data_IF_304098337162
#
_entry.id   IF_304098337162
#
_cell.length_a   1.000
_cell.length_b   1.000
_cell.length_c   1.000
_cell.angle_alpha   90.00
_cell.angle_beta   90.00
_cell.angle_gamma   90.00
#
_symmetry.space_group_name_H-M   'P 1'
#
loop_
_entity.id
_entity.type
_entity.pdbx_description
1 polymer ?
#
# COMPACT_ATOMS: atom_id res chain seq x y z
N UNK A 1 4.61 -47.69 -50.61
CA UNK A 1 5.42 -47.34 -49.65
C UNK A 1 4.67 -46.23 -48.99
N UNK A 2 3.93 -46.41 -47.47
CA UNK A 2 3.41 -45.63 -46.55
C UNK A 2 4.22 -44.87 -46.45
N UNK A 3 4.61 -43.19 -46.45
CA UNK A 3 5.21 -42.09 -45.09
C UNK A 3 4.56 -41.72 -44.37
N UNK A 4 4.64 -42.09 -43.08
CA UNK A 4 3.75 -41.81 -41.76
C UNK A 4 4.60 -40.98 -41.16
N UNK A 5 4.45 -39.14 -41.31
CA UNK A 5 4.91 -37.86 -40.17
C UNK A 5 4.05 -38.10 -39.28
N UNK A 6 4.97 -38.77 -38.00
CA UNK A 6 4.87 -38.37 -36.70
C UNK A 6 5.07 -36.95 -36.48
N UNK A 7 3.50 -36.30 -36.36
CA UNK A 7 3.80 -34.59 -35.81
C UNK A 7 4.17 -34.94 -34.12
N UNK A 8 5.25 -34.72 -34.17
CA UNK A 8 5.70 -34.58 -32.58
C UNK A 8 4.91 -33.85 -31.55
N UNK A 9 3.87 -34.04 -30.65
CA UNK A 9 3.47 -33.53 -29.74
C UNK A 9 4.16 -32.75 -28.60
N UNK A 10 5.32 -33.10 -28.20
CA UNK A 10 6.30 -32.48 -27.37
C UNK A 10 6.49 -31.08 -27.59
N UNK A 11 6.19 -30.29 -28.79
CA UNK A 11 6.30 -28.81 -29.01
C UNK A 11 5.08 -28.09 -28.18
N UNK A 12 4.53 -28.95 -28.24
CA UNK A 12 2.33 -28.20 -27.56
C UNK A 12 3.17 -27.73 -26.04
N UNK A 13 3.81 -28.96 -25.04
CA UNK A 13 4.16 -29.01 -23.97
C UNK A 13 4.98 -27.81 -23.39
N UNK A 14 5.99 -27.61 -24.35
CA UNK A 14 6.92 -26.84 -24.17
C UNK A 14 6.19 -25.18 -24.24
N UNK A 15 5.18 -24.90 -25.60
CA UNK A 15 4.80 -23.98 -25.59
C UNK A 15 3.65 -23.48 -24.56
N UNK A 16 3.05 -24.35 -24.17
CA UNK A 16 2.39 -24.31 -22.90
C UNK A 16 3.24 -24.15 -21.63
N UNK A 17 4.32 -24.61 -21.44
CA UNK A 17 5.22 -24.18 -19.86
C UNK A 17 5.79 -22.96 -19.90
N UNK A 18 6.14 -22.55 -21.04
CA UNK A 18 6.70 -20.78 -21.48
C UNK A 18 5.27 -19.85 -21.49
N UNK A 19 4.21 -20.20 -21.88
CA UNK A 19 2.83 -19.41 -21.83
C UNK A 19 2.61 -19.34 -19.92
N UNK A 20 2.87 -20.33 -19.15
CA UNK A 20 2.58 -20.48 -17.63
C UNK A 20 3.90 -19.82 -17.28
N UNK A 21 4.96 -19.62 -17.46
CA UNK A 21 6.03 -18.77 -17.00
C UNK A 21 5.59 -17.18 -17.30
N UNK A 22 5.19 -17.09 -18.05
CA UNK A 22 4.94 -15.66 -18.75
C UNK A 22 3.93 -14.91 -17.52
N UNK A 23 2.59 -15.76 -17.21
CA UNK A 23 1.76 -15.09 -17.16
C UNK A 23 2.07 -15.00 -15.58
N UNK A 24 2.84 -16.01 -15.00
CA UNK A 24 3.75 -15.73 -13.59
C UNK A 24 4.57 -14.33 -13.30
N UNK A 25 5.04 -14.23 -14.30
CA UNK A 25 5.90 -13.25 -14.33
C UNK A 25 4.79 -11.90 -14.29
N UNK A 26 4.12 -11.79 -15.02
CA UNK A 26 3.40 -10.67 -15.34
C UNK A 26 2.72 -10.40 -13.64
N UNK A 27 1.87 -11.39 -13.42
CA UNK A 27 0.88 -11.33 -11.75
C UNK A 27 2.35 -10.78 -10.75
N UNK A 28 3.19 -11.15 -10.78
CA UNK A 28 4.44 -11.37 -9.87
C UNK A 28 5.18 -9.39 -10.11
N UNK A 29 5.23 -8.96 -11.20
CA UNK A 29 5.60 -7.76 -11.60
C UNK A 29 4.44 -6.80 -10.99
N UNK A 30 2.74 -7.22 -11.24
CA UNK A 30 1.66 -6.35 -11.27
C UNK A 30 1.47 -6.13 -9.66
N UNK A 31 1.87 -7.55 -8.61
CA UNK A 31 2.22 -7.05 -7.59
C UNK A 31 3.10 -6.28 -6.60
N UNK A 32 4.07 -6.75 -6.95
CA UNK A 32 5.64 -5.58 -7.10
C UNK A 32 5.37 -3.89 -7.28
N UNK A 33 4.66 -3.91 -8.68
CA UNK A 33 4.10 -2.93 -8.70
C UNK A 33 3.04 -1.66 -7.77
N UNK A 34 2.04 -2.47 -7.21
CA UNK A 34 1.29 -1.74 -6.66
C UNK A 34 1.60 -1.88 -5.20
N UNK A 35 2.32 -2.61 -4.43
CA UNK A 35 3.54 -1.88 -3.55
C UNK A 35 4.24 -1.09 -3.27
N UNK A 36 5.05 -0.71 -4.90
CA UNK A 36 5.59 0.63 -5.13
C UNK A 36 4.96 1.96 -4.99
N UNK A 37 3.93 1.71 -5.22
CA UNK A 37 3.21 3.14 -5.61
C UNK A 37 2.44 3.41 -4.24
N UNK A 38 2.64 3.07 -3.19
CA UNK A 38 1.68 3.64 -1.92
C UNK A 38 3.26 4.08 -1.10
N UNK A 39 4.70 3.27 -1.47
CA UNK A 39 5.74 4.45 -1.03
C UNK A 39 6.15 5.72 -1.71
N UNK A 40 5.86 5.66 -2.87
CA UNK A 40 6.46 7.43 -3.20
C UNK A 40 5.73 8.18 -2.85
N UNK A 41 4.29 8.28 -3.11
CA UNK A 41 2.98 9.79 -2.23
C UNK A 41 3.38 10.21 -0.76
N UNK A 42 3.90 8.99 0.27
CA UNK A 42 4.30 9.63 1.37
C UNK A 42 5.05 10.65 1.74
N UNK A 43 6.15 9.96 0.85
CA UNK A 43 7.56 10.94 1.50
C UNK A 43 7.54 12.54 0.73
N UNK A 44 6.45 12.86 0.23
CA UNK A 44 6.43 14.16 -0.75
C UNK A 44 5.34 15.11 0.74
N UNK A 45 4.25 14.30 1.11
CA UNK A 45 2.98 14.81 2.23
C UNK A 45 3.83 15.22 3.43
N UNK A 46 5.27 14.57 3.85
CA UNK A 46 5.82 14.66 5.23
C UNK A 46 6.19 16.10 5.66
N UNK A 47 6.65 16.96 4.47
CA UNK A 47 7.42 18.30 4.40
C UNK A 47 6.10 19.20 5.10
N UNK A 48 5.02 19.48 5.26
CA UNK A 48 3.97 19.83 5.42
C UNK A 48 3.29 19.53 6.87
N UNK A 49 3.50 21.12 7.89
CA UNK A 49 2.89 20.67 9.22
C UNK A 49 1.19 20.60 8.58
N UNK A 50 0.68 19.62 9.08
CA UNK A 50 -1.00 19.70 8.93
C UNK A 50 -1.71 19.54 10.52
N UNK A 51 -2.85 20.79 10.27
CA UNK A 51 -3.69 20.97 11.40
C UNK A 51 -4.70 20.37 11.51
N UNK A 52 -4.61 20.05 12.87
CA UNK A 52 -5.70 19.30 13.59
C UNK A 52 -6.91 20.16 14.22
N UNK A 53 -8.05 20.49 13.50
CA UNK A 53 -9.04 21.07 14.44
C UNK A 53 -10.38 20.40 14.85
N UNK A 54 -10.40 19.25 14.19
CA UNK A 54 -11.37 18.00 15.13
C UNK A 54 -11.04 16.84 15.01
N UNK A 55 -12.09 15.92 15.62
CA UNK A 55 -11.77 14.53 15.72
C UNK A 55 -11.67 13.89 14.47
N UNK A 56 -12.71 14.52 14.03
CA UNK A 56 -12.65 13.86 12.42
C UNK A 56 -11.61 13.79 11.43
N UNK A 57 -10.90 15.01 11.59
CA UNK A 57 -9.44 15.30 11.06
C UNK A 57 -8.59 14.29 11.16
N UNK A 58 -8.67 14.25 13.00
CA UNK A 58 -7.61 13.04 13.78
C UNK A 58 -7.69 12.03 13.07
N UNK A 59 -8.90 11.38 13.29
CA UNK A 59 -9.37 9.77 12.77
C UNK A 59 -9.14 9.62 11.06
N UNK A 60 -9.48 10.78 10.04
CA UNK A 60 -9.24 10.68 8.76
C UNK A 60 -7.35 10.80 8.90
N UNK A 61 -6.44 11.17 9.49
CA UNK A 61 -5.15 11.25 9.39
C UNK A 61 -4.18 10.50 9.57
N UNK A 62 -4.71 9.76 11.04
CA UNK A 62 -4.54 8.78 11.97
C UNK A 62 -4.90 7.24 12.53
N UNK A 63 -6.01 7.28 12.02
CA UNK A 63 -6.42 5.95 11.96
C UNK A 63 -7.07 5.46 10.75
N UNK A 64 -7.78 6.44 10.19
CA UNK A 64 -8.96 5.66 8.74
C UNK A 64 -7.50 5.03 7.87
N UNK A 65 -7.10 4.02 7.71
CA UNK A 65 -6.55 3.56 6.86
C UNK A 65 -6.81 3.26 5.16
N UNK A 66 -8.17 3.76 5.23
CA UNK A 66 -8.75 3.93 3.25
C UNK A 66 -8.96 4.99 2.80
N UNK A 67 -8.31 6.02 4.08
CA UNK A 67 -8.14 7.67 3.66
C UNK A 67 -6.77 7.77 3.20
N UNK A 68 -6.67 8.27 1.98
CA UNK A 68 -5.72 8.59 0.80
C UNK A 68 -5.26 9.68 1.56
N UNK A 69 -5.67 10.54 2.65
CA UNK A 69 -4.43 11.10 3.75
C UNK A 69 -4.20 10.79 4.72
N UNK A 70 -4.34 9.11 5.29
CA UNK A 70 -3.90 8.71 6.12
C UNK A 70 -2.28 8.41 6.07
N UNK A 71 -1.11 8.99 7.04
CA UNK A 71 -0.10 9.28 7.33
C UNK A 71 0.74 9.00 8.28
N UNK A 72 1.12 7.82 9.19
CA UNK A 72 1.84 7.94 10.25
C UNK A 72 2.83 8.38 10.46
N UNK A 73 3.64 8.79 9.33
CA UNK A 73 4.83 9.62 8.79
C UNK A 73 4.97 11.19 8.59
N UNK A 74 3.87 11.93 8.85
CA UNK A 74 3.67 13.17 8.86
C UNK A 74 4.03 14.08 9.62
N UNK A 75 4.05 15.60 9.61
CA UNK A 75 3.93 16.48 11.17
C UNK A 75 2.68 16.61 11.30
N UNK A 76 2.04 16.88 12.31
CA UNK A 76 0.42 16.86 13.02
C UNK A 76 0.80 18.56 14.04
N UNK A 77 -0.06 19.13 14.09
CA UNK A 77 -0.35 20.21 15.66
C UNK A 77 -1.80 20.24 15.56
N UNK A 78 -2.14 20.25 16.64
CA UNK A 78 -3.49 20.43 17.30
C UNK A 78 -3.61 21.68 17.44
N UNK A 79 -4.72 22.53 17.12
CA UNK A 79 -5.35 23.92 17.16
C UNK A 79 -7.04 23.90 17.77
N UNK A 80 -7.53 22.98 18.39
CA UNK A 80 -8.31 22.53 19.08
C UNK A 80 -8.31 21.68 20.41
N UNK A 81 -8.94 21.77 21.43
CA UNK A 81 -9.00 21.03 22.06
C UNK A 81 -9.91 19.75 21.66
N UNK A 82 -9.50 18.35 22.08
CA UNK A 82 -10.32 17.40 21.25
C UNK A 82 -10.64 16.64 22.61
N UNK A 83 -11.83 15.91 22.43
CA UNK A 83 -12.48 14.99 23.54
C UNK A 83 -11.88 13.68 22.95
N UNK A 84 -11.30 12.95 23.09
CA UNK A 84 -10.35 11.66 22.47
C UNK A 84 -10.59 10.42 23.26
N UNK A 85 -11.86 10.43 23.70
CA UNK A 85 -12.86 9.54 24.98
C UNK A 85 -12.93 8.58 23.99
N UNK A 86 -13.31 8.59 22.86
CA UNK A 86 -13.77 7.52 21.75
C UNK A 86 -12.28 6.76 21.48
N UNK A 87 -11.35 7.69 21.25
CA UNK A 87 -9.88 6.61 20.74
C UNK A 87 -9.82 5.47 22.24
N UNK A 88 -9.97 4.25 21.16
CA UNK A 88 -9.70 3.18 21.87
C UNK A 88 -9.14 2.22 21.82
N UNK A 89 -8.49 2.94 20.58
CA UNK A 89 -6.61 1.62 19.96
C UNK A 89 -5.38 3.15 20.12
N UNK A 90 -4.27 2.11 19.87
CA UNK A 90 -3.28 3.49 20.01
C UNK A 90 -3.18 4.04 18.37
N UNK A 91 -2.81 5.27 18.28
CA UNK A 91 -2.62 5.52 16.67
C UNK A 91 -0.98 4.62 16.45
N UNK A 92 -1.21 4.33 15.38
CA UNK A 92 -0.16 3.24 14.83
C UNK A 92 -0.50 1.76 15.74
N UNK A 93 1.08 0.36 15.36
CA UNK A 93 0.92 -0.57 15.60
C UNK A 93 1.98 -1.18 15.72
N UNK A 94 2.98 -2.25 16.79
CA UNK A 94 4.31 -2.85 16.61
C UNK A 94 4.92 -3.08 15.20
N UNK A 95 3.61 -3.03 13.93
CA UNK A 95 3.93 -3.71 12.65
C UNK A 95 3.83 -2.44 12.26
N UNK A 96 3.48 -1.28 12.48
CA UNK A 96 3.42 0.24 11.13
C UNK A 96 3.43 0.98 12.63
N UNK A 97 4.21 1.32 12.83
CA UNK A 97 4.55 2.58 14.18
C UNK A 97 4.41 3.42 13.53
N UNK A 98 4.10 4.71 14.05
CA UNK A 98 4.02 6.33 14.27
C UNK A 98 5.09 6.72 14.16
N UNK A 99 5.71 6.99 12.61
CA UNK A 99 7.11 7.70 13.19
C UNK A 99 7.02 9.14 12.26
N UNK A 100 6.42 9.74 12.22
CA UNK A 100 5.66 11.54 12.76
C UNK A 100 6.21 12.03 13.46
N UNK A 101 5.93 13.90 13.80
CA UNK A 101 5.57 14.79 14.94
C UNK A 101 4.41 14.55 15.20
N UNK A 102 4.24 15.00 16.54
CA UNK A 102 2.62 15.28 17.17
C UNK A 102 2.97 16.16 17.56
N UNK A 103 2.59 17.93 17.55
CA UNK A 103 2.72 18.83 18.33
C UNK A 103 1.32 18.88 18.94
N UNK A 104 1.66 18.84 20.42
CA UNK A 104 -0.21 19.08 20.91
C UNK A 104 -0.52 20.45 21.32
N UNK A 105 0.58 21.47 20.76
CA UNK A 105 0.33 22.72 21.22
C UNK A 105 -1.06 23.86 21.29
#
# INVERSE_FOLDING_TARGET
MSHFRLHTKSKGIRRQNVLIMGIICVLAAAAAGYGIHSMGTARAKSRETVLIYTEEELEQYLLDRESEEYNLNGRYRLEADLELGWLKESIGSNLEPFTGTFDGN
#
